data_IF_986707448286
#
_entry.id   IF_986707448286
#
_cell.length_a   1.000
_cell.length_b   1.000
_cell.length_c   1.000
_cell.angle_alpha   90.00
_cell.angle_beta   90.00
_cell.angle_gamma   90.00
#
_symmetry.space_group_name_H-M   'P 1'
#
loop_
_entity.id
_entity.type
_entity.pdbx_description
1 polymer ?
#
# COMPACT_ATOMS: atom_id res chain seq x y z
N UNK A 1 14.78 20.64 31.96
CA UNK A 1 14.95 19.49 30.63
C UNK A 1 15.22 18.28 31.90
N UNK A 2 14.40 17.50 31.54
CA UNK A 2 14.89 15.97 32.23
C UNK A 2 14.29 14.79 30.92
N UNK A 3 15.59 13.91 30.79
CA UNK A 3 15.38 13.18 29.27
C UNK A 3 14.69 11.99 29.54
N UNK A 4 13.33 12.10 28.91
CA UNK A 4 13.16 10.08 28.98
C UNK A 4 13.71 9.54 28.33
N UNK A 5 13.95 8.40 29.26
CA UNK A 5 14.86 7.53 28.50
C UNK A 5 13.39 6.13 28.14
N UNK A 6 14.06 5.93 26.66
CA UNK A 6 13.17 5.18 26.33
C UNK A 6 13.50 3.78 26.16
N UNK A 7 12.89 3.33 27.58
CA UNK A 7 12.73 1.80 28.11
C UNK A 7 12.13 0.88 27.32
N UNK A 8 12.65 -0.30 26.26
CA UNK A 8 12.40 -1.33 25.79
C UNK A 8 11.49 -1.78 26.54
N UNK A 9 10.38 -2.52 27.00
CA UNK A 9 10.25 -4.03 27.66
C UNK A 9 10.65 -5.12 26.97
N UNK A 10 11.68 -5.90 28.42
CA UNK A 10 12.07 -7.26 27.81
C UNK A 10 10.96 -8.07 28.08
N UNK A 11 10.42 -9.01 27.18
CA UNK A 11 9.40 -9.86 27.48
C UNK A 11 10.30 -10.91 27.63
N UNK A 12 10.28 -11.29 29.29
CA UNK A 12 10.64 -12.73 30.00
C UNK A 12 9.98 -13.94 30.00
N UNK A 13 10.84 -14.54 29.19
CA UNK A 13 10.28 -15.94 29.44
C UNK A 13 9.76 -16.75 30.69
N UNK A 14 8.71 -17.46 30.59
CA UNK A 14 8.39 -17.99 31.81
C UNK A 14 8.25 -19.45 31.38
N UNK A 15 9.14 -20.01 31.94
CA UNK A 15 9.17 -22.14 32.17
C UNK A 15 8.06 -22.34 32.97
N UNK A 16 7.03 -23.44 32.88
CA UNK A 16 7.08 -24.08 33.51
C UNK A 16 7.01 -25.69 33.33
N UNK A 17 7.37 -26.14 34.11
CA UNK A 17 7.65 -27.60 34.20
C UNK A 17 6.76 -28.09 34.71
N UNK A 18 6.44 -29.77 34.63
CA UNK A 18 5.60 -30.75 35.65
C UNK A 18 4.55 -31.30 34.87
N UNK A 19 4.61 -33.07 35.07
CA UNK A 19 4.00 -33.95 34.27
C UNK A 19 2.40 -34.00 34.84
N UNK A 20 1.72 -34.96 34.86
CA UNK A 20 1.50 -35.72 33.85
C UNK A 20 -0.17 -36.33 34.47
N UNK A 21 -0.78 -37.23 33.64
CA UNK A 21 -0.87 -38.59 32.71
C UNK A 21 -1.70 -39.14 31.37
N UNK A 22 -1.37 -39.99 30.40
CA UNK A 22 -2.52 -40.23 29.51
C UNK A 22 -2.27 -41.33 28.69
N UNK A 23 -2.16 -42.42 28.63
CA UNK A 23 -1.63 -43.50 27.24
C UNK A 23 -3.69 -43.18 26.57
N UNK A 24 -3.01 -43.40 25.01
CA UNK A 24 -2.13 -44.87 24.10
C UNK A 24 -2.85 -45.00 23.33
N UNK A 25 -2.30 -44.66 21.70
CA UNK A 25 -2.17 -45.99 20.37
C UNK A 25 -1.31 -45.44 19.08
N UNK A 26 -0.32 -45.52 19.07
CA UNK A 26 0.03 -45.49 17.61
C UNK A 26 0.05 -47.07 16.75
N UNK A 27 0.13 -47.04 16.07
CA UNK A 27 1.36 -47.42 14.67
C UNK A 27 1.47 -46.77 13.76
N UNK A 28 2.72 -46.01 13.68
CA UNK A 28 3.52 -47.13 12.41
C UNK A 28 3.32 -46.61 11.33
N UNK A 29 4.11 -46.46 10.12
CA UNK A 29 5.57 -46.67 10.27
C UNK A 29 5.70 -45.81 8.44
N UNK A 30 7.41 -45.49 8.30
CA UNK A 30 8.36 -45.75 7.33
C UNK A 30 8.27 -44.65 5.88
N UNK A 31 8.97 -43.88 5.63
CA UNK A 31 9.77 -43.71 4.30
C UNK A 31 11.59 -43.18 4.47
N UNK A 32 12.33 -44.23 3.96
CA UNK A 32 13.53 -43.72 4.22
C UNK A 32 14.27 -44.13 3.02
N UNK A 33 14.99 -43.43 2.32
CA UNK A 33 15.68 -43.46 1.07
C UNK A 33 16.58 -42.74 0.78
N UNK A 34 17.84 -42.32 0.48
CA UNK A 34 18.78 -42.09 0.20
C UNK A 34 19.01 -42.50 -1.13
N UNK A 35 19.76 -41.81 -2.20
CA UNK A 35 21.03 -41.99 -2.33
C UNK A 35 22.21 -41.12 -2.79
N UNK A 36 23.69 -41.47 -3.28
CA UNK A 36 24.73 -40.77 -3.10
C UNK A 36 25.30 -40.90 -4.03
N UNK A 37 26.30 -39.93 -4.83
CA UNK A 37 27.29 -39.31 -5.55
C UNK A 37 26.92 -40.01 -6.83
N UNK A 38 27.14 -39.13 -7.82
CA UNK A 38 28.29 -38.10 -8.25
C UNK A 38 28.73 -38.44 -9.28
N UNK A 39 29.09 -37.37 -10.42
CA UNK A 39 30.39 -37.29 -11.05
C UNK A 39 29.87 -36.20 -12.15
N UNK A 40 31.12 -35.15 -12.02
CA UNK A 40 30.98 -33.96 -13.22
C UNK A 40 31.54 -34.73 -14.50
N UNK A 41 31.53 -33.91 -15.72
CA UNK A 41 33.05 -32.81 -15.73
C UNK A 41 32.52 -31.61 -16.41
N UNK A 42 33.54 -30.84 -16.46
CA UNK A 42 33.81 -29.40 -16.94
C UNK A 42 32.94 -29.16 -18.51
N UNK A 43 32.43 -28.05 -18.87
CA UNK A 43 32.88 -27.31 -20.53
C UNK A 43 32.26 -26.32 -19.54
N UNK A 44 33.09 -24.59 -19.94
CA UNK A 44 33.22 -23.56 -20.03
C UNK A 44 34.06 -23.05 -21.38
N UNK A 45 34.24 -21.89 -22.04
CA UNK A 45 33.59 -20.50 -22.12
C UNK A 45 32.60 -20.61 -22.99
N UNK A 46 31.63 -19.57 -23.79
CA UNK A 46 32.08 -18.40 -24.00
C UNK A 46 30.76 -17.48 -24.08
N UNK A 47 31.16 -15.63 -23.60
CA UNK A 47 29.86 -15.28 -23.82
C UNK A 47 28.81 -14.85 -25.04
N UNK A 48 27.56 -14.31 -25.03
CA UNK A 48 26.86 -14.13 -25.72
C UNK A 48 25.55 -13.05 -24.89
N UNK A 49 25.45 -11.91 -25.37
CA UNK A 49 25.51 -10.76 -24.75
C UNK A 49 23.88 -10.59 -24.13
N UNK A 50 24.82 -10.12 -22.63
CA UNK A 50 23.43 -8.91 -22.25
C UNK A 50 22.47 -7.77 -23.06
N UNK A 51 21.44 -7.78 -23.13
CA UNK A 51 20.51 -6.94 -23.40
C UNK A 51 20.55 -5.16 -22.76
N UNK A 52 21.55 -5.02 -23.53
CA UNK A 52 21.64 -3.53 -23.09
C UNK A 52 20.31 -2.89 -23.34
N UNK A 53 20.08 -2.00 -21.87
CA UNK A 53 19.78 -1.52 -21.89
C UNK A 53 19.26 -0.07 -22.90
N UNK A 54 19.24 0.20 -24.01
CA UNK A 54 19.23 1.11 -24.97
C UNK A 54 18.35 1.96 -24.36
N UNK A 55 18.76 2.92 -23.31
CA UNK A 55 18.70 4.55 -22.97
C UNK A 55 18.22 5.00 -24.11
N UNK A 56 16.66 4.49 -24.05
CA UNK A 56 15.97 5.32 -25.02
C UNK A 56 15.57 6.87 -24.60
N UNK A 57 16.16 7.53 -24.91
CA UNK A 57 16.27 9.30 -25.18
C UNK A 57 13.98 8.99 -26.41
N UNK A 58 13.42 8.93 -25.19
CA UNK A 58 11.87 8.90 -25.30
C UNK A 58 11.33 10.48 -25.56
N UNK A 59 12.75 11.29 -26.05
CA UNK A 59 11.77 12.47 -26.68
C UNK A 59 11.63 13.56 -25.69
N UNK A 60 12.82 14.32 -25.28
CA UNK A 60 12.66 16.07 -24.94
C UNK A 60 12.25 16.46 -25.73
N UNK A 61 10.72 16.61 -25.94
CA UNK A 61 9.73 17.18 -26.53
C UNK A 61 8.11 17.72 -25.51
N UNK A 62 8.28 17.66 -23.92
CA UNK A 62 7.84 18.25 -23.06
C UNK A 62 7.88 19.79 -24.00
N UNK A 63 7.42 20.28 -25.20
CA UNK A 63 8.06 21.33 -25.94
C UNK A 63 7.03 22.63 -25.39
N UNK A 64 7.74 23.54 -25.52
CA UNK A 64 7.28 25.11 -24.75
C UNK A 64 5.53 25.37 -24.77
N UNK A 65 5.27 24.77 -23.56
CA UNK A 65 3.90 25.79 -23.74
C UNK A 65 4.31 27.01 -22.80
N UNK A 66 3.55 28.05 -23.48
CA UNK A 66 3.58 29.45 -23.44
C UNK A 66 3.24 29.72 -21.90
N UNK A 67 4.10 30.78 -21.31
CA UNK A 67 3.68 31.46 -19.97
C UNK A 67 2.97 31.91 -19.68
N UNK A 68 1.55 31.38 -19.50
CA UNK A 68 -0.21 31.74 -18.86
C UNK A 68 -1.01 30.95 -18.90
N UNK A 69 -1.04 29.45 -19.63
CA UNK A 69 -2.10 28.72 -19.60
C UNK A 69 -1.73 26.84 -19.13
N UNK A 70 -2.94 26.71 -18.58
CA UNK A 70 -2.49 25.64 -17.71
C UNK A 70 -2.36 23.92 -18.67
N UNK A 71 -1.60 23.25 -18.98
CA UNK A 71 -1.83 22.18 -19.84
C UNK A 71 -3.02 21.29 -20.05
N UNK A 72 -3.94 20.64 -21.09
CA UNK A 72 -4.93 20.12 -21.18
C UNK A 72 -5.00 18.60 -20.30
N UNK A 73 -4.44 18.11 -19.99
CA UNK A 73 -3.93 17.04 -19.20
C UNK A 73 -4.27 17.29 -18.00
N UNK A 74 -3.92 18.29 -17.33
CA UNK A 74 -3.80 18.79 -16.01
C UNK A 74 -4.80 19.56 -15.56
N UNK A 75 -5.84 20.01 -16.80
CA UNK A 75 -7.42 19.99 -16.35
C UNK A 75 -8.01 19.20 -16.07
N UNK A 76 -8.02 17.71 -17.34
CA UNK A 76 -8.90 16.78 -17.11
C UNK A 76 -8.03 15.53 -15.90
N UNK A 77 -6.84 15.76 -15.25
CA UNK A 77 -6.71 15.20 -14.22
C UNK A 77 -7.33 15.77 -12.90
N UNK A 78 -7.18 16.97 -12.89
CA UNK A 78 -8.29 17.67 -11.86
C UNK A 78 -9.52 17.23 -11.67
N UNK A 79 -10.67 17.23 -13.24
CA UNK A 79 -11.53 16.40 -13.24
C UNK A 79 -11.96 15.21 -12.79
N UNK A 80 -10.97 14.63 -13.49
CA UNK A 80 -11.12 13.11 -13.05
C UNK A 80 -10.63 12.74 -11.03
N UNK A 81 -9.78 13.68 -10.69
CA UNK A 81 -9.46 13.49 -9.43
C UNK A 81 -11.22 13.93 -8.57
N UNK A 82 -11.44 15.16 -8.66
CA UNK A 82 -12.75 15.12 -8.23
C UNK A 82 -13.89 14.20 -8.59
N UNK A 83 -14.01 13.56 -9.84
CA UNK A 83 -14.52 12.58 -9.83
C UNK A 83 -14.70 11.29 -9.02
N UNK A 84 -13.25 10.79 -8.52
CA UNK A 84 -13.15 10.10 -7.22
C UNK A 84 -12.95 10.46 -6.20
N UNK A 85 -12.75 11.59 -5.81
CA UNK A 85 -13.26 11.93 -4.53
C UNK A 85 -14.87 11.77 -4.46
N UNK A 86 -15.71 12.84 -5.27
CA UNK A 86 -17.38 12.63 -5.44
C UNK A 86 -17.86 11.51 -5.17
N UNK A 87 -17.12 10.37 -5.92
CA UNK A 87 -18.07 8.77 -6.32
C UNK A 87 -17.81 7.81 -5.54
N UNK A 88 -16.71 7.98 -4.99
CA UNK A 88 -15.88 6.80 -4.30
C UNK A 88 -14.91 7.84 -3.08
N UNK A 89 -15.07 8.81 -2.60
CA UNK A 89 -14.79 9.16 -1.13
C UNK A 89 -13.38 8.56 -1.08
N UNK A 90 -12.48 8.79 -1.83
CA UNK A 90 -11.38 8.73 -2.54
C UNK A 90 -10.49 9.62 -1.14
N UNK A 91 -9.18 9.05 -0.40
CA UNK A 91 -8.21 9.83 0.17
C UNK A 91 -6.77 10.37 -1.21
N UNK A 92 -6.94 11.64 -0.85
CA UNK A 92 -5.61 12.25 -1.74
C UNK A 92 -4.61 11.34 -1.80
N UNK A 93 -4.09 10.32 -1.02
CA UNK A 93 -3.00 9.74 -1.55
C UNK A 93 -3.96 8.44 -3.18
N UNK A 94 -5.00 7.78 -2.50
CA UNK A 94 -5.40 7.08 -3.44
C UNK A 94 -5.89 8.02 -4.51
N UNK A 95 -6.19 9.01 -4.62
CA UNK A 95 -6.61 9.37 -5.72
C UNK A 95 -5.17 9.87 -6.57
N UNK A 96 -4.10 10.38 -6.20
CA UNK A 96 -3.23 10.45 -7.10
C UNK A 96 -2.59 8.94 -7.15
N UNK A 97 -2.46 7.86 -6.83
CA UNK A 97 -2.32 6.50 -7.06
C UNK A 97 -3.41 6.22 -8.19
N UNK A 98 -4.27 6.63 -7.95
CA UNK A 98 -5.69 6.20 -9.15
C UNK A 98 -4.96 6.97 -10.37
N UNK A 99 -5.20 8.25 -10.37
CA UNK A 99 -4.15 9.10 -11.61
C UNK A 99 -3.46 8.61 -12.38
N UNK A 100 -2.31 8.22 -11.28
CA UNK A 100 -0.91 7.62 -12.41
C UNK A 100 -0.91 5.79 -12.73
N UNK A 101 -1.78 5.62 -12.00
CA UNK A 101 -1.80 3.89 -12.59
C UNK A 101 -1.95 3.56 -13.81
N UNK A 102 -1.19 2.85 -14.04
CA UNK A 102 -1.21 2.13 -15.62
C UNK A 102 -2.12 1.64 -15.86
N UNK A 103 -3.08 0.71 -14.75
CA UNK A 103 -4.48 0.31 -14.96
C UNK A 103 -5.35 1.00 -14.89
N UNK A 104 -5.19 2.66 -14.47
CA UNK A 104 -6.19 3.31 -13.68
C UNK A 104 -6.30 4.87 -15.09
N UNK A 105 -5.87 6.21 -14.99
CA UNK A 105 -6.01 7.20 -15.50
C UNK A 105 -4.77 7.19 -16.86
N UNK A 106 -3.96 6.78 -16.35
CA UNK A 106 -2.61 6.77 -16.70
C UNK A 106 -1.66 8.13 -17.36
N UNK A 107 -2.66 9.66 -16.35
CA UNK A 107 -2.12 10.74 -16.10
C UNK A 107 0.08 10.71 -15.91
N UNK A 108 0.35 11.66 -16.47
CA UNK A 108 1.68 12.15 -16.22
C UNK A 108 1.69 12.45 -14.43
N UNK A 109 2.72 12.33 -13.36
CA UNK A 109 2.95 12.54 -12.46
C UNK A 109 2.57 14.00 -11.60
N UNK A 110 3.12 14.42 -12.91
CA UNK A 110 2.71 16.37 -12.60
C UNK A 110 1.46 16.82 -12.98
N UNK A 111 0.57 16.08 -14.14
CA UNK A 111 -0.72 15.92 -14.03
C UNK A 111 -1.57 16.03 -12.87
N UNK A 112 -1.01 14.64 -12.13
CA UNK A 112 -1.62 13.94 -11.09
C UNK A 112 -1.07 14.94 -9.89
N UNK A 113 -0.03 15.23 -9.27
CA UNK A 113 0.37 16.11 -8.38
C UNK A 113 -0.56 17.33 -8.24
N UNK A 114 -0.38 18.05 -10.10
CA UNK A 114 -1.31 19.41 -9.81
C UNK A 114 -2.99 19.19 -9.40
N UNK A 115 -3.16 17.78 -10.21
CA UNK A 115 -4.85 17.66 -9.84
C UNK A 115 -4.90 17.71 -8.22
N UNK A 116 -3.83 16.84 -7.25
CA UNK A 116 -3.87 16.75 -6.30
C UNK A 116 -3.98 18.31 -5.17
N UNK A 117 -2.98 19.22 -5.70
CA UNK A 117 -2.92 20.76 -5.09
C UNK A 117 -3.76 21.30 -5.38
N UNK A 118 -4.82 21.06 -6.68
CA UNK A 118 -5.67 21.99 -6.63
C UNK A 118 -7.25 21.80 -6.01
N UNK A 119 -7.03 20.65 -5.56
CA UNK A 119 -8.49 19.97 -5.00
C UNK A 119 -7.78 20.69 -3.51
N UNK A 120 -9.01 22.38 -3.34
CA UNK A 120 -8.94 23.02 -2.46
C UNK A 120 -10.51 23.04 -1.78
N UNK A 121 -11.46 22.54 -2.28
CA UNK A 121 -12.47 22.81 -2.19
C UNK A 121 -13.13 21.45 -1.17
N UNK A 122 -12.20 20.56 -1.25
CA UNK A 122 -12.45 19.02 -0.43
C UNK A 122 -12.26 18.85 0.80
N UNK A 123 -13.47 18.36 1.45
CA UNK A 123 -13.11 17.68 3.09
C UNK A 123 -12.68 16.43 3.07
N UNK A 124 -11.34 16.05 3.09
CA UNK A 124 -11.07 15.14 3.49
C UNK A 124 -11.55 14.29 4.69
N UNK A 125 -11.74 14.40 5.61
CA UNK A 125 -12.15 14.53 7.16
C UNK A 125 -13.97 14.01 7.29
N UNK A 126 -14.48 14.22 6.04
CA UNK A 126 -15.64 13.78 5.36
C UNK A 126 -16.02 12.19 5.17
N UNK A 127 -14.41 12.76 3.63
CA UNK A 127 -14.26 11.51 2.83
C UNK A 127 -13.80 10.42 3.74
N UNK A 128 -13.28 10.21 4.42
CA UNK A 128 -12.52 9.42 5.46
C UNK A 128 -13.66 8.82 6.33
N UNK A 129 -14.79 9.43 7.04
CA UNK A 129 -15.79 9.32 7.51
C UNK A 129 -17.05 8.43 6.91
N UNK A 130 -16.70 9.14 5.86
CA UNK A 130 -18.25 8.37 4.95
C UNK A 130 -17.38 6.72 4.57
N UNK A 131 -15.77 6.91 3.90
CA UNK A 131 -15.58 4.79 3.87
C UNK A 131 -15.25 4.66 5.15
N UNK A 132 -15.37 5.01 6.56
CA UNK A 132 -15.60 4.31 7.70
C UNK A 132 -16.90 4.05 8.19
N UNK A 133 -17.81 4.75 7.57
CA UNK A 133 -19.07 4.18 7.82
C UNK A 133 -19.60 3.53 6.54
N UNK A 134 -19.10 3.10 5.42
CA UNK A 134 -19.21 2.54 4.71
C UNK A 134 -18.57 1.00 4.78
N UNK A 135 -17.66 0.99 5.35
CA UNK A 135 -16.96 -0.24 5.90
C UNK A 135 -18.04 -1.03 7.36
N UNK A 136 -18.17 -0.01 8.37
CA UNK A 136 -19.19 -0.54 9.57
C UNK A 136 -20.37 -1.27 8.81
N UNK A 137 -21.32 -0.49 7.27
CA UNK A 137 -22.53 -1.23 7.01
C UNK A 137 -22.44 -2.15 6.36
N UNK A 138 -21.03 -2.30 5.46
CA UNK A 138 -21.36 -3.57 4.63
C UNK A 138 -20.49 -4.65 4.50
N UNK A 139 -19.41 -4.38 5.69
CA UNK A 139 -18.64 -5.49 6.35
C UNK A 139 -18.45 -5.65 7.63
N UNK A 140 -19.36 -5.23 8.26
CA UNK A 140 -19.35 -5.63 10.14
C UNK A 140 -18.27 -5.27 10.26
N UNK A 141 -17.54 -4.61 9.72
CA UNK A 141 -15.92 -3.96 10.97
C UNK A 141 -16.26 -3.62 12.33
N UNK A 142 -14.72 -3.88 13.35
CA UNK A 142 -14.66 -3.18 14.13
C UNK A 142 -14.22 -1.42 13.86
N UNK A 143 -14.10 -0.64 15.04
CA UNK A 143 -13.32 0.67 14.74
C UNK A 143 -12.72 0.72 14.60
N UNK A 144 -11.28 -0.73 15.16
CA UNK A 144 -10.09 -0.43 14.87
C UNK A 144 -9.87 -1.19 13.58
N UNK A 145 -10.34 -1.79 13.47
CA UNK A 145 -9.96 -2.58 12.02
C UNK A 145 -10.51 -1.39 10.72
N UNK A 146 -11.47 -0.87 11.22
CA UNK A 146 -11.69 0.31 10.11
C UNK A 146 -10.61 1.47 9.94
N UNK A 147 -9.78 1.66 11.32
CA UNK A 147 -9.13 2.71 10.80
C UNK A 147 -7.66 1.63 10.86
N UNK A 148 -7.64 0.80 11.08
CA UNK A 148 -6.29 -0.28 10.01
C UNK A 148 -6.55 -0.54 8.79
N UNK A 149 -7.63 -0.14 8.31
CA UNK A 149 -7.90 -0.62 6.72
C UNK A 149 -7.71 1.30 6.13
N UNK A 150 -8.33 2.46 6.61
CA UNK A 150 -8.20 3.64 5.92
C UNK A 150 -6.64 3.99 6.47
N UNK A 151 -5.95 3.80 6.98
CA UNK A 151 -4.59 4.11 6.92
C UNK A 151 -3.58 3.75 6.29
N UNK A 152 -4.00 2.22 5.74
CA UNK A 152 -3.19 0.90 4.99
C UNK A 152 -2.82 1.48 3.42
N UNK A 153 -1.53 1.17 3.34
CA UNK A 153 -0.79 1.54 2.12
C UNK A 153 -1.64 0.41 1.11
N UNK A 154 -2.16 -0.31 1.27
CA UNK A 154 -3.26 -1.58 0.47
C UNK A 154 -4.71 -1.56 0.64
N UNK A 155 -4.86 -0.01 1.45
CA UNK A 155 -6.57 -0.13 1.42
C UNK A 155 -6.75 1.55 1.05
N UNK A 156 -6.97 2.61 1.71
CA UNK A 156 -7.52 3.68 1.28
C UNK A 156 -6.70 4.83 1.41
N UNK A 157 -5.08 4.64 2.13
CA UNK A 157 -4.14 5.90 2.54
C UNK A 157 -3.90 6.69 2.84
N UNK A 158 -5.83 7.02 3.82
CA UNK A 158 -5.84 8.04 4.52
C UNK A 158 -4.33 8.77 5.85
N UNK A 159 -4.54 9.97 6.18
CA UNK A 159 -3.91 10.13 7.04
C UNK A 159 -4.18 9.40 8.30
N UNK A 160 -3.34 9.45 9.57
CA UNK A 160 -3.76 8.16 10.22
C UNK A 160 -4.61 9.72 11.76
N UNK A 161 -4.59 11.02 10.76
CA UNK A 161 -5.30 12.20 11.50
C UNK A 161 -7.05 12.16 11.11
N UNK A 162 -6.83 11.52 9.99
CA UNK A 162 -8.21 11.62 9.09
C UNK A 162 -9.16 10.38 9.24
N UNK A 163 -8.35 9.06 9.84
CA UNK A 163 -8.85 8.05 9.96
C UNK A 163 -9.33 8.44 10.99
N UNK A 164 -8.69 9.08 12.17
CA UNK A 164 -8.54 8.80 13.95
C UNK A 164 -10.12 9.76 13.88
N UNK A 165 -9.98 10.95 13.32
CA UNK A 165 -11.06 12.10 13.06
C UNK A 165 -12.34 10.70 12.47
N UNK A 166 -12.25 9.93 11.49
CA UNK A 166 -13.22 8.94 11.46
C UNK A 166 -14.31 8.22 12.09
N UNK A 167 -12.94 7.39 13.03
CA UNK A 167 -13.54 6.58 14.06
C UNK A 167 -14.00 7.83 15.41
N UNK A 168 -13.61 8.82 15.34
CA UNK A 168 -13.84 9.92 16.66
C UNK A 168 -15.93 9.71 16.76
N UNK A 169 -15.49 9.90 14.87
CA UNK A 169 -17.40 10.59 14.46
C UNK A 169 -18.03 9.73 14.26
N UNK A 170 -17.80 7.80 14.14
CA UNK A 170 -18.38 7.27 13.89
C UNK A 170 -19.06 6.72 15.21
N UNK A 171 -20.76 6.13 14.52
CA UNK A 171 -21.80 6.01 15.23
C UNK A 171 -21.50 4.73 15.93
N UNK A 172 -20.88 4.05 16.90
CA UNK A 172 -21.17 3.13 17.92
C UNK A 172 -22.62 2.40 17.91
#
# INVERSE_FOLDING_TARGET
MTPIINRIPEYAALEVDGASEGASSTPAASSTSTPTAGSAPASEPTPTPEPTPTLSEETEAAAEHEAGDVPMEYQSALRKAYSYEENMDMSKMGIYGQLVSEYGEQFSPEAAQYAIDNMTDVDWNANALAKAKSYQEMMDMSPSAIYDQLVSEYGEEFTPDQAQYAIDNLSQ
#
